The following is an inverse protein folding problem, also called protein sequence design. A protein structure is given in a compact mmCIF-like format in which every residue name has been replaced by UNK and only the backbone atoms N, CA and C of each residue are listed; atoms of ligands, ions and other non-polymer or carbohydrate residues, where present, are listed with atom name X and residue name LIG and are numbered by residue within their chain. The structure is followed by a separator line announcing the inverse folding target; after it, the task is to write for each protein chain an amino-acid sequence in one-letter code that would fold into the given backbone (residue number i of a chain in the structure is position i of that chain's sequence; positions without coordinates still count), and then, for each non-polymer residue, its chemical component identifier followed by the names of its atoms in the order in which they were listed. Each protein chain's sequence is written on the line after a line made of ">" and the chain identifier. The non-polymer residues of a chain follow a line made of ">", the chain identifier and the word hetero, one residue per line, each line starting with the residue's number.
data_IF_545636073543
#
_entry.id   IF_545636073543
#
_cell.length_a   1.000
_cell.length_b   1.000
_cell.length_c   1.000
_cell.angle_alpha   90.00
_cell.angle_beta   90.00
_cell.angle_gamma   90.00
#
_symmetry.space_group_name_H-M   'P 1'
#
loop_
_entity.id
_entity.type
_entity.pdbx_description
1 polymer ?
#
# COMPACT_ATOMS: atom_id res chain seq x y z
N UNK A 1 -18.46 -9.16 3.15
CA UNK A 1 -16.64 -9.42 3.18
C UNK A 1 -16.31 -8.78 2.41
N UNK A 2 -16.17 -8.34 1.01
CA UNK A 2 -15.78 -6.92 0.34
C UNK A 2 -15.57 -5.87 1.15
N UNK A 3 -16.72 -5.36 1.63
CA UNK A 3 -16.96 -3.72 2.19
C UNK A 3 -16.60 -4.16 3.58
N UNK A 4 -16.01 -5.56 4.47
CA UNK A 4 -15.42 -5.31 5.40
C UNK A 4 -13.69 -5.29 5.56
N UNK A 5 -13.51 -5.66 4.52
CA UNK A 5 -11.79 -5.42 3.98
C UNK A 5 -11.69 -3.92 3.51
N UNK A 6 -12.56 -3.38 2.81
CA UNK A 6 -12.44 -1.92 2.94
C UNK A 6 -12.31 -0.90 3.51
N UNK A 7 -13.82 -1.41 4.99
CA UNK A 7 -13.34 -0.67 6.05
C UNK A 7 -11.78 -0.83 6.90
N UNK A 8 -11.19 -2.20 6.72
CA UNK A 8 -10.18 -2.75 7.26
C UNK A 8 -9.00 -1.66 6.77
N UNK A 9 -9.01 -1.11 5.43
CA UNK A 9 -8.37 -0.29 4.81
C UNK A 9 -7.81 0.97 4.78
N UNK A 10 -9.35 1.62 5.36
CA UNK A 10 -9.42 3.00 6.26
C UNK A 10 -9.27 3.22 7.48
N UNK A 11 -9.59 2.18 8.17
CA UNK A 11 -8.38 2.10 9.76
C UNK A 11 -7.20 1.93 9.68
N UNK A 12 -6.72 1.43 8.90
CA UNK A 12 -5.09 1.31 8.29
C UNK A 12 -4.52 2.60 8.09
N UNK A 13 -5.21 3.38 7.31
CA UNK A 13 -4.59 4.26 6.74
C UNK A 13 -4.71 5.65 8.03
N UNK A 14 -6.05 5.32 8.87
CA UNK A 14 -5.83 6.04 9.93
C UNK A 14 -5.23 6.09 11.03
N UNK A 15 -4.81 4.79 11.30
CA UNK A 15 -3.65 4.34 12.25
C UNK A 15 -2.43 5.07 11.61
N UNK A 16 -1.73 5.04 10.25
CA UNK A 16 -0.92 5.51 9.75
C UNK A 16 -0.92 6.97 9.74
N UNK A 17 -1.72 7.73 9.12
CA UNK A 17 -2.04 9.05 9.20
C UNK A 17 -1.86 9.40 11.43
N UNK A 18 -2.35 8.98 11.97
CA UNK A 18 -2.10 9.44 13.40
C UNK A 18 -0.87 9.05 13.81
N UNK A 19 -0.08 7.75 13.36
CA UNK A 19 1.34 7.34 13.90
C UNK A 19 1.98 8.24 13.05
N UNK A 20 2.29 9.15 12.20
CA UNK A 20 2.87 10.11 10.99
C UNK A 20 2.83 11.25 12.10
N UNK A 21 1.87 11.69 12.55
CA UNK A 21 1.45 12.91 13.18
C UNK A 21 2.07 12.78 14.34
N UNK A 22 2.19 11.68 15.51
CA UNK A 22 3.04 11.53 16.97
C UNK A 22 4.52 10.99 16.00
N UNK A 23 4.72 11.25 14.77
CA UNK A 23 6.17 10.75 15.15
C UNK A 23 6.81 9.46 14.81
N UNK A 24 5.64 8.36 14.18
CA UNK A 24 5.99 6.86 14.67
C UNK A 24 6.21 6.85 13.06
N UNK A 25 7.12 6.24 12.47
CA UNK A 25 6.44 5.01 11.28
C UNK A 25 6.04 4.25 11.15
N UNK A 26 5.02 3.63 10.41
CA UNK A 26 4.48 2.39 9.72
C UNK A 26 5.03 1.74 8.58
N UNK A 27 5.08 0.60 8.00
CA UNK A 27 5.21 0.24 6.94
C UNK A 27 4.59 -1.41 6.95
N UNK A 28 3.97 -1.17 5.24
CA UNK A 28 2.96 -2.23 5.05
C UNK A 28 3.63 -3.11 4.96
N UNK A 29 3.77 -4.90 5.16
CA UNK A 29 4.72 -6.02 4.58
C UNK A 29 3.37 -6.25 3.63
N UNK A 30 3.88 -7.09 2.49
CA UNK A 30 2.92 -7.33 1.38
C UNK A 30 3.53 -8.56 0.76
N UNK A 31 4.33 -9.06 1.36
CA UNK A 31 5.60 -10.24 0.63
C UNK A 31 5.48 -11.84 1.74
N UNK A 32 3.90 -11.62 2.61
CA UNK A 32 3.68 -12.81 3.47
C UNK A 32 2.67 -13.27 3.14
N UNK A 33 2.49 -14.80 3.29
CA UNK A 33 1.77 -15.77 2.63
C UNK A 33 0.49 -15.43 3.82
N UNK A 34 -0.72 -15.55 3.72
CA UNK A 34 -1.76 -15.49 4.31
C UNK A 34 -1.94 -16.47 5.55
N UNK A 35 -1.64 -17.39 5.16
CA UNK A 35 -1.99 -19.12 5.72
C UNK A 35 -0.38 -19.05 6.94
N UNK A 36 0.58 -18.72 6.03
CA UNK A 36 1.41 -18.81 7.60
C UNK A 36 1.22 -18.12 8.93
N UNK A 37 0.95 -16.50 8.63
CA UNK A 37 0.50 -15.44 9.83
C UNK A 37 -0.60 -16.48 10.23
N UNK A 38 -1.63 -16.87 9.65
CA UNK A 38 -2.53 -17.13 10.87
C UNK A 38 -2.14 -17.97 11.73
N UNK A 39 -1.17 -18.95 10.93
CA UNK A 39 -1.23 -20.08 11.79
C UNK A 39 0.02 -19.73 12.67
N UNK A 40 1.16 -18.73 12.47
CA UNK A 40 1.97 -18.16 13.66
C UNK A 40 1.27 -17.97 14.52
N UNK A 41 0.27 -17.21 14.27
CA UNK A 41 -0.72 -16.06 15.48
C UNK A 41 -1.97 -16.84 15.90
N UNK A 42 -2.08 -17.99 15.59
CA UNK A 42 -3.11 -18.70 15.79
C UNK A 42 -4.25 -18.27 15.85
N UNK A 43 -4.87 -17.50 14.21
CA UNK A 43 -5.95 -16.90 14.02
C UNK A 43 -7.24 -17.56 13.44
N UNK A 44 -8.24 -17.80 13.89
CA UNK A 44 -9.39 -18.21 13.76
C UNK A 44 -9.25 -18.33 11.95
N UNK A 45 -9.25 -19.40 11.43
CA UNK A 45 -9.81 -19.59 9.67
C UNK A 45 -11.07 -18.22 9.06
N UNK A 46 -12.09 -18.08 10.00
CA UNK A 46 -13.23 -17.08 9.43
C UNK A 46 -12.83 -15.48 9.74
N UNK A 47 -11.73 -15.62 10.23
CA UNK A 47 -10.97 -14.23 10.13
C UNK A 47 -9.92 -13.83 9.48
N UNK A 48 -9.94 -12.97 8.19
CA UNK A 48 -8.82 -12.70 7.11
C UNK A 48 -7.98 -11.47 8.14
N UNK A 49 -6.69 -12.23 7.64
CA UNK A 49 -5.55 -10.91 8.11
C UNK A 49 -5.67 -10.33 7.06
N UNK A 50 -5.46 -8.85 6.78
CA UNK A 50 -5.77 -7.73 6.01
C UNK A 50 -4.24 -7.08 6.02
N UNK A 51 -3.68 -6.58 6.92
CA UNK A 51 -2.30 -5.40 7.05
C UNK A 51 -1.36 -6.36 8.01
N UNK A 52 -0.23 -6.66 7.29
CA UNK A 52 0.71 -6.86 8.56
C UNK A 52 1.64 -5.34 8.37
N UNK A 53 1.84 -5.05 9.91
CA UNK A 53 2.07 -3.71 10.02
C UNK A 53 3.83 -3.68 11.20
N UNK A 54 4.64 -2.50 10.44
CA UNK A 54 5.45 -2.66 11.10
C UNK A 54 5.61 -1.05 11.90
N UNK A 55 5.79 -1.21 13.04
CA UNK A 55 5.63 0.16 13.86
C UNK A 55 7.10 0.45 14.63
N UNK A 56 7.49 2.21 14.33
CA UNK A 56 8.32 2.18 15.51
C UNK A 56 8.68 3.46 15.12
N UNK A 57 9.70 4.45 16.10
CA UNK A 57 10.53 5.29 16.07
C UNK A 57 11.63 5.43 14.87
N UNK A 58 11.41 6.02 13.39
CA UNK A 58 12.69 5.95 12.61
C UNK A 58 13.77 6.64 13.06
N UNK A 59 14.44 6.27 13.24
CA UNK A 59 16.20 6.34 13.53
C UNK A 59 16.73 7.87 12.39
N UNK A 60 16.61 7.70 11.12
CA UNK A 60 16.57 8.21 9.77
C UNK A 60 15.78 9.50 9.87
N UNK A 61 14.77 9.75 10.64
CA UNK A 61 13.65 10.69 10.38
C UNK A 61 12.95 10.43 9.10
N UNK A 62 11.92 10.90 8.37
CA UNK A 62 11.06 10.20 7.72
C UNK A 62 11.52 10.93 6.11
N UNK A 63 11.32 10.16 5.46
CA UNK A 63 12.43 10.25 4.05
C UNK A 63 11.40 11.82 3.30
N UNK A 64 11.86 12.05 2.56
CA UNK A 64 11.13 13.54 1.60
C UNK A 64 10.46 13.30 0.80
N UNK A 65 10.92 12.07 0.07
CA UNK A 65 10.34 11.16 -1.06
C UNK A 65 9.97 9.55 -1.26
N UNK A 66 8.78 8.82 -2.31
CA UNK A 66 8.99 7.25 -1.68
C UNK A 66 10.20 6.90 -2.04
N UNK A 67 10.95 6.00 -0.87
CA UNK A 67 11.88 5.33 -1.09
C UNK A 67 12.09 4.31 -2.16
N UNK A 68 10.80 3.84 -2.86
CA UNK A 68 11.11 3.07 -4.42
C UNK A 68 11.29 4.10 -5.30
N UNK A 69 11.06 5.41 -5.37
CA UNK A 69 11.31 6.13 -6.09
C UNK A 69 12.75 6.82 -6.15
N UNK A 70 12.99 7.29 -5.03
CA UNK A 70 14.38 7.30 -4.76
C UNK A 70 15.36 6.43 -5.50
N UNK A 71 15.18 4.99 -4.82
CA UNK A 71 15.69 3.77 -6.13
C UNK A 71 15.74 3.56 -7.23
N UNK A 72 14.89 4.33 -7.79
CA UNK A 72 14.86 4.64 -9.28
C UNK A 72 13.73 3.89 -10.06
N UNK A 73 12.91 2.82 -8.81
CA UNK A 73 12.19 1.63 -9.08
C UNK A 73 10.79 2.10 -9.90
N UNK A 74 10.48 3.17 -8.94
CA UNK A 74 9.17 3.87 -9.91
C UNK A 74 8.96 5.37 -9.52
N UNK A 75 9.02 6.44 -10.72
CA UNK A 75 8.65 7.61 -10.17
C UNK A 75 6.72 8.35 -10.26
N UNK A 76 6.97 9.38 -9.39
CA UNK A 76 4.82 9.27 -9.30
C UNK A 76 4.53 9.66 -10.31
N UNK A 77 3.39 9.60 -10.90
CA UNK A 77 2.54 9.70 -11.42
C UNK A 77 1.62 10.91 -11.65
N UNK A 78 1.87 11.80 -12.51
CA UNK A 78 1.11 12.91 -12.52
C UNK A 78 -0.57 12.59 -12.55
N UNK A 79 -0.64 13.62 -10.98
CA UNK A 79 -2.34 13.46 -11.45
C UNK A 79 -3.33 13.60 -12.40
N UNK A 80 -3.10 14.61 -13.30
CA UNK A 80 -3.71 14.82 -14.08
C UNK A 80 -4.21 13.92 -15.00
N UNK A 81 -2.96 12.79 -15.30
CA UNK A 81 -3.10 11.70 -16.09
C UNK A 81 -4.34 10.33 -15.84
N UNK A 82 -4.58 10.69 -14.34
CA UNK A 82 -5.65 9.33 -13.88
C UNK A 82 -6.69 10.27 -13.69
N UNK A 83 -7.00 11.34 -13.60
CA UNK A 83 -8.48 12.03 -13.54
C UNK A 83 -9.14 12.32 -14.83
N UNK A 84 -10.56 11.78 -14.49
CA UNK A 84 -11.11 11.73 -15.97
C UNK A 84 -12.88 12.38 -15.29
N UNK A 85 -13.39 12.75 -16.23
CA UNK A 85 -14.56 13.55 -16.00
C UNK A 85 -15.43 12.92 -16.95
N UNK A 86 -16.92 12.49 -16.19
CA UNK A 86 -18.05 12.37 -16.91
C UNK A 86 -17.96 10.73 -17.18
N UNK A 87 -16.92 10.27 -17.99
CA UNK A 87 -16.65 8.90 -18.42
C UNK A 87 -15.22 8.68 -18.64
N UNK A 88 -15.08 7.44 -18.44
CA UNK A 88 -13.33 6.90 -18.61
C UNK A 88 -12.70 6.89 -19.48
N UNK A 89 -11.24 7.72 -19.78
CA UNK A 89 -11.21 7.99 -20.97
C UNK A 89 -10.00 7.36 -21.01
N UNK A 90 -10.41 5.86 -22.21
CA UNK A 90 -9.77 4.76 -22.32
C UNK A 90 -7.88 5.85 -22.91
N UNK A 91 -7.42 6.71 -23.49
CA UNK A 91 -6.69 7.40 -24.48
C UNK A 91 -6.00 8.13 -23.33
N UNK A 92 -6.11 8.34 -22.12
CA UNK A 92 -5.51 8.84 -21.06
C UNK A 92 -4.70 7.76 -20.49
N UNK A 93 -3.75 7.17 -20.85
CA UNK A 93 -3.49 6.34 -20.48
C UNK A 93 -1.58 6.99 -19.24
N UNK A 94 -1.69 6.45 -18.49
CA UNK A 94 -0.11 7.24 -17.49
C UNK A 94 1.30 6.31 -18.57
N UNK A 95 2.01 6.65 -18.79
CA UNK A 95 3.13 6.72 -19.66
C UNK A 95 4.08 5.46 -19.00
N UNK A 96 3.87 4.37 -19.78
CA UNK A 96 4.48 2.50 -18.94
C UNK A 96 5.69 3.27 -18.85
N UNK A 97 6.78 3.13 -17.36
CA UNK A 97 7.42 2.82 -16.87
C UNK A 97 8.58 1.58 -17.13
N UNK A 98 9.57 1.67 -17.57
CA UNK A 98 9.87 -0.07 -18.01
C UNK A 98 10.52 -0.74 -16.65
N UNK A 99 9.80 -0.67 -15.31
CA UNK A 99 9.38 -1.74 -14.45
C UNK A 99 8.28 -2.14 -14.72
N UNK A 100 6.86 -1.18 -15.35
CA UNK A 100 5.64 -1.88 -15.37
C UNK A 100 5.60 -3.20 -15.87
N UNK A 101 6.36 -3.82 -16.71
CA UNK A 101 6.57 -5.41 -17.42
C UNK A 101 6.44 -6.36 -16.00
N UNK A 102 5.89 -6.15 -15.47
CA UNK A 102 5.72 -7.49 -14.56
C UNK A 102 4.49 -8.06 -14.61
N UNK A 103 4.09 -9.07 -15.76
CA UNK A 103 2.79 -9.41 -15.80
C UNK A 103 2.62 -9.74 -14.19
N UNK A 104 1.39 -9.55 -13.60
CA UNK A 104 0.61 -10.33 -12.37
C UNK A 104 -0.36 -11.10 -12.97
N UNK A 105 0.65 -12.26 -13.49
CA UNK A 105 -0.09 -13.44 -13.81
C UNK A 105 -0.49 -14.41 -12.91
N UNK A 106 -2.42 -14.70 -12.78
CA UNK A 106 -3.43 -14.94 -11.44
C UNK A 106 -2.54 -15.43 -10.49
#
# INVERSE_FOLDING_TARGET
>A
QEMDRYSTCLAVQNLWLAARAEGIGVGWVSFLYPHEVRDVLNIPHHIQPIAYLCVGYPEDGFPDEPVLQKQGWRERIDGDELVHYGEWNHTQTPAKQPHDCVSVDD
#
